data_IF_587339423966
#
_entry.id   IF_587339423966
#
_cell.length_a   1.000
_cell.length_b   1.000
_cell.length_c   1.000
_cell.angle_alpha   90.00
_cell.angle_beta   90.00
_cell.angle_gamma   90.00
#
_symmetry.space_group_name_H-M   'P 1'
#
loop_
_entity.id
_entity.type
_entity.pdbx_description
1 polymer ?
#
# COMPACT_ATOMS: atom_id res chain seq x y z
N UNK A 1 10.73 -3.55 -4.87
CA UNK A 1 10.33 -4.31 -6.05
C UNK A 1 11.86 -5.04 -5.62
N UNK A 2 11.99 -6.34 -5.10
CA UNK A 2 13.22 -7.48 -5.19
C UNK A 2 12.73 -9.11 -5.58
N UNK A 3 12.80 -9.26 -6.44
CA UNK A 3 13.24 -10.61 -6.62
C UNK A 3 13.11 -10.84 -8.22
N UNK A 4 13.08 -12.44 -8.77
CA UNK A 4 13.52 -12.77 -10.03
C UNK A 4 12.16 -14.03 -10.80
N UNK A 5 11.11 -12.87 -9.62
CA UNK A 5 9.92 -14.07 -10.18
C UNK A 5 9.72 -13.40 -11.51
N UNK A 6 8.34 -13.87 -11.91
CA UNK A 6 7.36 -13.20 -12.81
C UNK A 6 6.14 -12.85 -12.24
N UNK A 7 4.96 -12.08 -12.44
CA UNK A 7 4.39 -11.32 -12.28
C UNK A 7 2.79 -12.65 -12.54
N UNK A 8 1.79 -12.15 -11.88
CA UNK A 8 0.41 -12.40 -12.51
C UNK A 8 0.31 -12.44 -14.22
N UNK A 9 0.75 -11.88 -15.00
CA UNK A 9 0.49 -11.47 -16.34
C UNK A 9 2.31 -12.22 -17.29
N UNK A 10 2.43 -12.59 -16.60
CA UNK A 10 4.14 -13.50 -17.08
C UNK A 10 5.19 -12.28 -17.38
N UNK A 11 5.09 -11.00 -16.76
CA UNK A 11 5.96 -10.10 -17.11
C UNK A 11 7.28 -10.30 -15.51
N UNK A 12 7.93 -9.54 -15.49
CA UNK A 12 8.87 -9.29 -14.64
C UNK A 12 8.19 -8.83 -13.51
N UNK A 13 8.47 -8.88 -11.94
CA UNK A 13 7.82 -7.90 -10.78
C UNK A 13 8.24 -6.50 -11.20
N UNK A 14 9.51 -6.46 -11.22
CA UNK A 14 9.47 -4.86 -11.85
C UNK A 14 8.86 -3.78 -12.67
N UNK A 15 8.45 -4.86 -14.08
CA UNK A 15 7.27 -4.41 -15.01
C UNK A 15 5.78 -4.38 -14.26
N UNK A 16 5.34 -5.28 -13.64
CA UNK A 16 4.42 -5.61 -12.70
C UNK A 16 4.01 -4.36 -11.98
N UNK A 17 5.06 -3.54 -11.08
CA UNK A 17 4.87 -2.69 -10.46
C UNK A 17 4.95 -1.49 -11.31
N UNK A 18 5.44 -1.55 -12.35
CA UNK A 18 5.75 0.03 -13.29
C UNK A 18 4.26 -0.12 -14.10
N UNK A 19 3.54 -1.15 -14.57
CA UNK A 19 2.20 -0.65 -14.81
C UNK A 19 1.65 -0.12 -14.24
N UNK A 20 1.15 -1.06 -12.55
CA UNK A 20 0.45 0.32 -11.69
C UNK A 20 1.16 1.23 -11.48
N UNK A 21 2.72 1.59 -11.67
CA UNK A 21 2.84 3.21 -11.92
C UNK A 21 2.24 4.23 -12.86
N UNK A 22 2.25 3.29 -14.47
CA UNK A 22 1.73 3.80 -15.01
C UNK A 22 0.35 4.02 -15.51
N UNK A 23 -0.72 3.22 -14.47
CA UNK A 23 -2.09 3.46 -14.57
C UNK A 23 -2.39 4.55 -13.09
N UNK A 24 -1.61 4.33 -12.65
CA UNK A 24 -1.37 5.61 -11.52
C UNK A 24 -1.42 7.19 -12.00
N UNK A 25 -0.37 7.08 -12.90
CA UNK A 25 -0.44 8.57 -13.63
C UNK A 25 -1.21 8.65 -14.46
N UNK A 26 -1.48 7.83 -15.56
CA UNK A 26 -2.53 8.15 -16.17
C UNK A 26 -3.96 8.37 -15.28
N UNK A 27 -4.18 8.25 -14.65
CA UNK A 27 -5.24 8.51 -13.28
C UNK A 27 -4.87 10.16 -13.07
N UNK A 28 -4.12 10.55 -13.13
CA UNK A 28 -3.95 11.71 -12.33
C UNK A 28 -2.65 12.35 -11.12
N UNK A 29 -2.23 10.90 -10.61
CA UNK A 29 -1.40 10.85 -9.81
C UNK A 29 0.00 11.51 -10.65
N UNK A 30 0.73 12.83 -9.42
CA UNK A 30 1.75 13.29 -10.22
C UNK A 30 2.72 12.89 -10.18
N UNK A 31 3.21 12.04 -8.92
CA UNK A 31 4.68 11.74 -8.56
C UNK A 31 4.28 10.27 -7.80
N UNK A 32 4.95 8.97 -8.46
CA UNK A 32 5.30 7.43 -8.56
C UNK A 32 6.51 7.30 -8.34
N UNK A 33 7.23 7.28 -6.94
CA UNK A 33 9.06 6.89 -7.29
C UNK A 33 9.15 5.27 -7.50
N UNK A 34 9.92 4.74 -8.24
CA UNK A 34 9.84 3.87 -8.58
C UNK A 34 11.99 3.21 -7.63
N UNK A 35 11.28 2.33 -7.16
CA UNK A 35 12.34 1.42 -6.04
C UNK A 35 12.85 -0.19 -6.93
N UNK A 36 13.40 -0.12 -8.01
CA UNK A 36 13.22 -1.51 -8.41
C UNK A 36 15.28 -2.17 -7.96
N UNK A 37 14.95 -3.39 -7.89
CA UNK A 37 16.33 -3.83 -8.06
C UNK A 37 17.19 -4.18 -9.31
N UNK A 38 18.03 -3.53 -9.33
CA UNK A 38 19.10 -3.27 -10.32
C UNK A 38 18.65 -2.02 -11.45
N UNK A 39 18.99 -1.72 -12.02
CA UNK A 39 18.58 -0.39 -13.16
C UNK A 39 18.02 -0.79 -14.33
N UNK A 40 16.56 -0.59 -14.00
CA UNK A 40 15.38 -0.49 -14.99
C UNK A 40 15.06 0.73 -15.58
N UNK A 41 15.58 1.46 -15.90
CA UNK A 41 15.13 2.46 -17.10
C UNK A 41 14.24 3.44 -15.95
N UNK A 42 13.86 4.39 -17.45
CA UNK A 42 12.59 4.99 -17.08
C UNK A 42 12.81 5.90 -15.48
N UNK A 43 12.13 5.94 -15.11
CA UNK A 43 12.10 6.91 -13.85
C UNK A 43 13.01 5.82 -12.52
N UNK A 44 13.79 4.73 -12.52
CA UNK A 44 14.03 3.91 -11.66
C UNK A 44 15.59 4.43 -11.12
N UNK A 45 16.03 4.39 -10.59
CA UNK A 45 17.43 4.97 -10.12
C UNK A 45 18.20 3.81 -10.36
N UNK A 46 19.28 4.17 -10.86
CA UNK A 46 20.97 3.31 -11.12
C UNK A 46 20.90 2.55 -10.15
N UNK A 47 21.19 1.10 -10.45
CA UNK A 47 21.55 0.38 -9.52
C UNK A 47 20.16 -0.37 -8.36
N UNK A 48 21.02 -0.66 -7.39
CA UNK A 48 19.61 -1.27 -6.72
C UNK A 48 19.47 -0.20 -5.38
N UNK A 49 17.91 0.01 -4.69
CA UNK A 49 17.39 1.39 -3.95
C UNK A 49 18.14 0.86 -2.76
N UNK A 50 18.66 1.54 -1.84
CA UNK A 50 18.96 1.80 -0.42
C UNK A 50 17.35 2.30 0.70
N UNK A 51 17.51 1.79 1.61
CA UNK A 51 16.94 2.41 2.95
C UNK A 51 16.98 4.05 2.92
N UNK A 52 17.41 4.79 2.55
CA UNK A 52 18.13 6.41 2.90
C UNK A 52 17.07 6.70 1.43
N UNK A 53 16.76 6.41 0.17
CA UNK A 53 16.40 6.15 -0.47
C UNK A 53 14.76 6.29 -0.44
N UNK A 54 14.32 5.19 -0.04
CA UNK A 54 12.90 4.89 0.61
C UNK A 54 12.53 5.72 1.70
N UNK A 55 13.38 5.88 2.82
CA UNK A 55 13.08 6.33 3.89
C UNK A 55 12.74 8.34 3.82
N UNK A 56 13.63 8.77 2.45
CA UNK A 56 13.32 10.04 2.03
C UNK A 56 12.19 10.08 1.31
N UNK A 57 11.21 9.03 0.29
CA UNK A 57 10.33 9.22 -0.09
C UNK A 57 9.33 9.37 1.07
N UNK A 58 9.40 8.09 2.16
CA UNK A 58 8.26 7.97 3.04
C UNK A 58 7.97 9.32 3.65
N UNK A 59 9.46 9.94 4.13
CA UNK A 59 9.34 10.85 4.58
C UNK A 59 8.46 12.27 4.54
N UNK A 60 9.20 12.68 3.17
CA UNK A 60 8.04 13.69 1.88
C UNK A 60 6.60 13.32 2.07
N UNK A 61 6.00 12.38 2.21
CA UNK A 61 4.94 11.58 2.12
C UNK A 61 4.41 10.96 0.77
N UNK A 62 3.53 9.94 1.35
CA UNK A 62 2.83 9.30 -0.36
C UNK A 62 2.04 8.30 0.10
N UNK A 63 1.01 8.31 -0.79
CA UNK A 63 -0.67 7.82 -0.35
C UNK A 63 -0.28 6.23 0.13
N UNK A 64 0.00 5.60 -1.11
CA UNK A 64 0.28 4.08 -0.88
C UNK A 64 2.31 3.71 -1.30
N UNK A 65 2.20 2.54 -0.23
CA UNK A 65 3.46 2.01 -0.34
C UNK A 65 3.34 0.61 -0.80
N UNK A 66 3.00 0.32 -2.18
CA UNK A 66 3.34 -0.77 -2.90
C UNK A 66 4.39 -2.15 -2.82
N UNK A 67 4.70 -2.60 -2.42
CA UNK A 67 5.48 -3.40 -2.68
C UNK A 67 5.66 -5.08 -2.83
N UNK A 68 6.29 -5.34 -3.93
CA UNK A 68 6.24 -7.08 -4.02
C UNK A 68 7.94 -7.48 -4.33
N UNK A 69 8.36 -8.36 -3.79
CA UNK A 69 9.50 -9.18 -3.46
C UNK A 69 9.64 -10.11 -1.95
N UNK A 70 11.23 -10.15 -2.28
CA UNK A 70 11.06 -10.97 -0.49
C UNK A 70 11.07 -10.16 0.64
N UNK A 71 10.66 -11.08 1.69
CA UNK A 71 10.34 -10.24 3.08
C UNK A 71 10.68 -11.39 3.88
N UNK A 72 10.78 -10.45 5.07
CA UNK A 72 10.54 -11.69 6.74
C UNK A 72 10.03 -10.64 8.00
N UNK A 73 10.09 -11.20 8.82
CA UNK A 73 9.05 -10.70 9.98
C UNK A 73 9.37 -9.15 10.02
N UNK A 74 10.57 -8.60 9.74
CA UNK A 74 11.26 -7.38 10.14
C UNK A 74 11.75 -6.40 8.95
N UNK A 75 11.85 -7.00 7.63
CA UNK A 75 12.17 -6.21 6.42
C UNK A 75 11.73 -6.43 5.60
N UNK A 76 11.35 -5.85 4.27
CA UNK A 76 11.72 -5.71 3.05
C UNK A 76 13.12 -5.95 2.46
N UNK A 77 13.40 -7.08 1.54
CA UNK A 77 14.93 -7.14 1.11
C UNK A 77 15.03 -5.93 0.37
N UNK A 78 14.27 -5.47 -0.48
CA UNK A 78 14.85 -4.20 -0.96
C UNK A 78 15.02 -2.72 -0.33
N UNK A 79 16.32 -2.56 -0.33
CA UNK A 79 17.09 -1.52 0.40
C UNK A 79 17.50 -1.75 1.53
N UNK A 80 16.96 -3.31 2.31
CA UNK A 80 17.28 -3.55 3.62
C UNK A 80 16.25 -2.52 4.49
N UNK A 81 15.29 -1.91 3.78
CA UNK A 81 14.17 -1.52 4.53
C UNK A 81 13.13 -2.16 5.74
N UNK A 82 13.51 -1.53 6.52
CA UNK A 82 13.26 -2.51 7.94
C UNK A 82 11.90 -2.07 9.26
N UNK A 83 11.58 -2.29 10.40
CA UNK A 83 11.36 -1.56 11.44
C UNK A 83 12.23 -0.75 11.95
N UNK A 84 13.32 -1.00 12.06
CA UNK A 84 14.28 0.44 12.63
C UNK A 84 13.72 1.88 11.54
N UNK A 85 13.65 1.56 10.56
CA UNK A 85 13.37 2.79 9.32
C UNK A 85 12.35 3.77 9.62
N UNK A 86 10.97 2.54 10.08
CA UNK A 86 9.98 2.85 10.05
C UNK A 86 9.62 3.64 11.44
N UNK A 87 9.96 2.90 12.84
CA UNK A 87 10.04 3.57 13.77
C UNK A 87 10.82 4.84 13.55
N UNK A 88 11.58 4.95 12.76
CA UNK A 88 12.66 6.68 12.83
C UNK A 88 11.98 7.35 11.99
N UNK A 89 11.06 6.86 10.91
CA UNK A 89 10.25 7.47 10.31
C UNK A 89 9.18 9.10 10.44
N UNK A 90 9.18 10.35 9.99
CA UNK A 90 8.85 11.83 10.16
C UNK A 90 7.93 12.02 9.32
N UNK A 91 7.04 10.95 9.25
CA UNK A 91 5.80 11.20 8.37
C UNK A 91 4.45 11.60 8.69
N UNK A 92 4.75 12.41 10.03
CA UNK A 92 3.53 12.75 10.74
C UNK A 92 2.71 13.28 9.43
N UNK A 93 0.90 12.75 10.15
CA UNK A 93 -0.17 13.49 8.68
C UNK A 93 -0.24 13.12 7.65
N UNK A 94 0.59 11.82 7.05
CA UNK A 94 1.28 11.65 5.65
C UNK A 94 1.03 9.81 5.69
N UNK A 95 0.10 9.25 5.91
CA UNK A 95 0.18 7.93 6.26
C UNK A 95 -0.29 7.20 5.23
N UNK A 96 0.84 6.12 4.97
CA UNK A 96 0.28 5.60 3.51
C UNK A 96 -0.30 4.40 3.75
N UNK A 97 -1.27 3.90 2.67
CA UNK A 97 -1.65 2.70 2.67
C UNK A 97 -0.52 1.59 2.12
N UNK A 98 -0.23 0.63 3.11
CA UNK A 98 0.94 -0.20 2.82
C UNK A 98 0.14 -1.34 1.88
N UNK A 99 0.29 -2.08 1.27
CA UNK A 99 0.27 -3.42 0.43
C UNK A 99 1.70 -4.09 0.10
N UNK A 100 1.89 -4.98 0.85
CA UNK A 100 3.07 -5.72 0.90
C UNK A 100 2.53 -7.24 0.37
N UNK A 101 3.20 -7.23 -1.01
CA UNK A 101 3.14 -8.85 -1.33
C UNK A 101 4.31 -9.39 -1.25
N UNK A 102 4.45 -9.98 0.12
CA UNK A 102 6.45 -10.18 0.68
C UNK A 102 6.38 -11.35 1.58
N UNK A 103 6.69 -12.52 1.81
CA UNK A 103 6.82 -12.97 2.87
C UNK A 103 6.67 -12.52 4.15
N UNK A 104 6.08 -13.35 5.58
CA UNK A 104 6.07 -13.25 6.85
C UNK A 104 6.01 -11.43 7.08
N UNK A 105 5.64 -11.05 6.36
CA UNK A 105 5.60 -9.31 7.19
C UNK A 105 4.70 -9.19 8.24
N UNK A 106 3.45 -9.70 8.22
CA UNK A 106 2.52 -10.25 8.79
C UNK A 106 1.98 -11.17 9.80
N UNK A 107 3.12 -11.51 10.26
CA UNK A 107 3.75 -12.87 11.11
C UNK A 107 3.31 -12.22 12.70
N UNK A 108 2.23 -12.19 13.21
CA UNK A 108 2.54 -11.28 14.76
C UNK A 108 2.11 -12.18 15.71
N UNK A 109 2.01 -13.45 15.07
CA UNK A 109 2.28 -14.97 16.58
C UNK A 109 3.55 -15.00 16.96
N UNK A 110 4.45 -14.64 16.64
CA UNK A 110 5.75 -14.84 16.53
C UNK A 110 6.39 -13.81 17.33
N UNK A 111 6.09 -12.79 17.84
CA UNK A 111 6.80 -11.17 18.05
C UNK A 111 6.43 -10.75 17.25
N UNK A 112 6.65 -8.91 17.54
CA UNK A 112 6.75 -7.56 16.25
C UNK A 112 6.48 -7.59 15.34
N UNK A 113 5.98 -7.83 13.88
CA UNK A 113 6.31 -8.23 12.85
C UNK A 113 6.05 -6.91 12.32
N UNK A 114 6.56 -6.78 11.05
CA UNK A 114 6.98 -5.11 10.86
C UNK A 114 5.64 -4.60 10.40
N UNK A 115 4.43 -5.29 9.87
CA UNK A 115 3.31 -4.67 9.67
C UNK A 115 2.80 -3.99 11.14
N UNK A 116 2.95 -4.65 12.43
CA UNK A 116 2.38 -3.60 13.34
C UNK A 116 3.46 -2.65 13.97
N UNK A 117 4.13 -2.46 13.53
CA UNK A 117 5.27 -1.46 13.47
C UNK A 117 5.02 -0.13 12.70
N UNK A 118 4.66 -0.61 11.36
CA UNK A 118 3.92 0.14 10.10
C UNK A 118 2.64 1.26 11.13
N UNK A 119 1.90 0.57 12.13
CA UNK A 119 0.61 0.58 12.68
C UNK A 119 0.51 1.62 13.72
N UNK A 120 1.99 1.20 14.92
CA UNK A 120 2.10 1.68 16.16
C UNK A 120 3.29 2.48 16.52
N UNK A 121 4.26 3.09 15.12
CA UNK A 121 5.28 3.93 15.11
C UNK A 121 4.88 5.46 15.57
N UNK A 122 5.95 5.96 16.40
CA UNK A 122 5.26 6.99 16.56
C UNK A 122 7.12 7.91 16.68
N UNK A 123 6.79 8.99 16.51
CA UNK A 123 8.28 9.76 16.57
C UNK A 123 7.98 11.38 17.44
N UNK A 124 8.82 11.45 18.56
CA UNK A 124 8.44 12.40 19.60
C UNK A 124 6.85 12.71 20.11
N UNK A 125 6.66 11.42 20.30
CA UNK A 125 4.83 11.71 20.38
C UNK A 125 4.07 11.80 19.68
N UNK A 126 4.34 12.06 18.68
CA UNK A 126 3.17 12.08 17.13
C UNK A 126 3.20 11.27 16.34
N UNK A 127 1.96 10.16 16.24
CA UNK A 127 1.64 9.12 15.05
C UNK A 127 3.16 9.12 13.99
N UNK A 128 3.37 8.24 13.40
CA UNK A 128 4.35 8.38 12.01
C UNK A 128 3.91 6.92 11.33
N UNK A 129 4.59 5.90 10.63
CA UNK A 129 4.36 5.30 10.04
C UNK A 129 3.22 4.78 8.85
N UNK A 130 2.03 4.27 8.79
CA UNK A 130 0.61 4.20 7.62
C UNK A 130 -0.59 4.36 8.46
N UNK A 131 -1.93 4.08 8.01
CA UNK A 131 -2.87 4.06 8.16
C UNK A 131 -3.12 2.93 8.09
N UNK A 132 -2.98 1.78 7.29
CA UNK A 132 -3.16 0.43 6.99
C UNK A 132 -2.31 -0.55 7.02
N UNK A 133 -2.16 -1.68 6.44
CA UNK A 133 -1.08 -2.54 6.12
C UNK A 133 -1.95 -3.83 5.60
N UNK A 134 -1.67 -4.27 4.34
CA UNK A 134 -1.83 -5.47 4.19
C UNK A 134 -0.42 -6.48 4.40
N UNK A 135 -0.54 -7.56 4.82
CA UNK A 135 1.04 -8.65 5.50
C UNK A 135 0.53 -9.65 5.24
N UNK A 136 1.19 -10.26 4.84
CA UNK A 136 1.37 -12.01 4.80
C UNK A 136 2.03 -12.81 6.40
N UNK A 137 0.74 -13.56 6.83
CA UNK A 137 1.20 -14.45 8.13
C UNK A 137 2.46 -15.42 8.16
N UNK A 138 3.17 -15.63 6.76
CA UNK A 138 3.65 -17.16 6.36
C UNK A 138 4.36 -16.39 5.13
N UNK A 139 4.52 -17.41 4.29
CA UNK A 139 5.72 -17.81 3.35
C UNK A 139 4.40 -17.31 2.16
N UNK A 140 4.47 -16.32 1.33
CA UNK A 140 3.45 -15.82 0.62
C UNK A 140 4.10 -16.30 -0.72
N UNK A 141 2.89 -17.09 -1.56
CA UNK A 141 3.10 -17.16 -3.36
C UNK A 141 3.21 -15.81 -4.29
N UNK A 142 3.84 -16.23 -5.07
CA UNK A 142 4.40 -14.81 -5.72
C UNK A 142 3.64 -14.46 -6.60
N UNK A 143 3.22 -14.87 -7.88
CA UNK A 143 1.94 -14.73 -8.93
C UNK A 143 0.50 -14.34 -8.21
N UNK A 144 0.08 -15.13 -7.15
CA UNK A 144 -1.38 -14.46 -6.71
C UNK A 144 -1.78 -13.33 -6.37
N UNK A 145 -1.01 -13.02 -5.30
CA UNK A 145 -1.21 -11.44 -4.94
C UNK A 145 -0.84 -10.54 -5.43
N UNK A 146 -0.39 -10.38 -6.67
CA UNK A 146 -0.18 -9.50 -7.53
C UNK A 146 -1.48 -9.10 -8.77
N UNK A 147 -2.39 -10.61 -8.82
CA UNK A 147 -3.47 -9.78 -8.83
C UNK A 147 -4.41 -9.07 -7.80
N UNK A 148 -4.03 -9.52 -6.97
CA UNK A 148 -4.54 -7.97 -6.02
C UNK A 148 -4.26 -6.84 -6.10
N UNK A 149 -2.67 -6.46 -6.45
CA UNK A 149 -2.09 -5.04 -6.16
C UNK A 149 -3.24 -4.65 -7.46
N UNK A 150 -3.09 -5.43 -8.26
CA UNK A 150 -3.84 -4.79 -9.92
C UNK A 150 -4.85 -4.56 -9.45
N UNK A 151 -6.20 -5.28 -9.14
CA UNK A 151 -7.67 -5.51 -9.33
C UNK A 151 -7.35 -4.15 -8.00
N UNK A 152 -6.77 -3.91 -6.73
CA UNK A 152 -6.57 -2.65 -5.77
C UNK A 152 -6.33 -1.44 -6.92
N UNK A 153 -5.17 -1.04 -7.45
CA UNK A 153 -5.08 -0.38 -8.70
C UNK A 153 -6.00 0.12 -9.65
N UNK A 154 -6.60 -1.12 -10.29
CA UNK A 154 -7.74 -0.71 -10.85
C UNK A 154 -8.99 -0.01 -10.04
N UNK A 155 -9.39 -0.18 -9.23
CA UNK A 155 -10.73 0.49 -8.42
C UNK A 155 -10.41 1.76 -8.33
N UNK A 156 -8.98 1.99 -7.60
CA UNK A 156 -8.22 3.38 -7.32
C UNK A 156 -8.51 4.26 -8.55
N UNK A 157 -7.77 4.16 -9.76
CA UNK A 157 -7.98 4.72 -10.89
C UNK A 157 -9.50 4.62 -11.89
N UNK A 158 -10.30 4.25 -11.16
CA UNK A 158 -12.22 4.35 -11.51
C UNK A 158 -12.10 3.36 -12.88
N UNK A 159 -11.26 2.05 -13.40
CA UNK A 159 -11.72 1.71 -14.60
C UNK A 159 -12.67 0.62 -14.04
N UNK A 160 -13.71 0.67 -12.83
CA UNK A 160 -14.97 0.17 -13.24
C UNK A 160 -15.87 1.03 -12.78
N UNK A 161 -16.57 2.00 -13.62
CA UNK A 161 -17.24 3.15 -13.43
C UNK A 161 -18.34 2.71 -12.53
N UNK A 162 -19.03 1.83 -11.86
CA UNK A 162 -19.89 0.84 -11.10
C UNK A 162 -19.63 0.42 -9.83
N UNK A 163 -18.13 0.77 -9.45
CA UNK A 163 -17.58 0.02 -8.07
C UNK A 163 -16.39 1.46 -7.99
N UNK A 164 -17.03 2.19 -6.94
CA UNK A 164 -16.26 2.79 -7.05
C UNK A 164 -15.74 3.26 -5.21
N UNK A 165 -15.49 1.74 -4.26
CA UNK A 165 -15.35 1.59 -3.16
C UNK A 165 -13.83 2.57 -2.79
N UNK A 166 -13.81 3.13 -1.54
CA UNK A 166 -12.95 3.96 -1.27
C UNK A 166 -12.33 3.35 0.05
N UNK A 167 -12.74 2.09 0.78
CA UNK A 167 -12.20 1.70 1.85
C UNK A 167 -11.18 1.15 1.67
N UNK A 168 -10.14 1.06 2.47
CA UNK A 168 -9.18 -0.09 2.22
C UNK A 168 -9.47 -1.23 2.58
N UNK A 169 -10.42 -1.44 3.67
CA UNK A 169 -10.79 -3.04 3.50
C UNK A 169 -11.56 -3.01 2.79
N UNK A 170 -12.34 -2.38 2.01
CA UNK A 170 -13.24 -2.76 0.38
C UNK A 170 -12.10 -3.65 -0.17
N UNK A 171 -11.42 -2.42 -1.02
CA UNK A 171 -10.23 -2.05 -1.92
C UNK A 171 -9.60 -3.76 -1.73
N UNK A 172 -8.86 -4.01 -0.67
CA UNK A 172 -8.38 -5.40 -0.11
C UNK A 172 -9.34 -6.43 -0.51
N UNK A 173 -10.23 -6.55 0.20
CA UNK A 173 -11.12 -7.56 0.47
C UNK A 173 -11.61 -8.19 -1.62
N UNK A 174 -11.74 -6.97 -2.33
CA UNK A 174 -12.43 -6.62 -3.59
C UNK A 174 -10.80 -7.67 -4.32
N UNK A 175 -9.35 -7.13 -4.25
CA UNK A 175 -8.48 -7.49 -4.83
C UNK A 175 -8.52 -9.33 -4.23
N UNK A 176 -8.47 -9.23 -3.84
CA UNK A 176 -8.65 -10.64 -2.86
C UNK A 176 -9.88 -11.60 -3.35
N UNK A 177 -10.81 -11.13 -3.97
CA UNK A 177 -11.93 -11.79 -4.88
C UNK A 177 -10.98 -12.19 -5.96
N UNK A 178 -10.90 -10.91 -6.69
CA UNK A 178 -9.92 -11.10 -7.83
C UNK A 178 -9.21 -12.48 -8.00
N UNK A 179 -8.55 -12.66 -7.11
CA UNK A 179 -7.34 -13.68 -7.29
C UNK A 179 -7.68 -14.38 -6.86
N UNK A 180 -9.05 -14.79 -6.23
CA UNK A 180 -9.74 -16.37 -6.06
C UNK A 180 -10.20 -16.36 -7.61
N UNK A 181 -10.66 -15.93 -8.18
CA UNK A 181 -11.41 -15.92 -9.53
C UNK A 181 -10.15 -16.05 -10.20
N UNK A 182 -9.13 -15.69 -10.59
CA UNK A 182 -7.91 -16.01 -11.62
C UNK A 182 -7.19 -17.18 -11.18
N UNK A 183 -6.92 -17.18 -9.34
CA UNK A 183 -6.11 -18.44 -9.00
C UNK A 183 -7.22 -18.95 -7.65
N UNK A 184 -7.97 -20.14 -7.97
CA UNK A 184 -8.71 -20.56 -7.28
C UNK A 184 -8.41 -21.77 -6.56
N UNK A 185 -7.12 -22.02 -6.35
CA UNK A 185 -6.72 -23.17 -5.74
C UNK A 185 -5.28 -22.52 -5.22
N UNK A 186 -4.61 -21.94 -5.58
CA UNK A 186 -3.08 -20.84 -5.18
C UNK A 186 -3.77 -19.30 -4.14
N UNK A 187 -4.68 -19.59 -4.53
CA UNK A 187 -5.22 -17.41 -4.30
C UNK A 187 -5.68 -18.26 -2.51
N UNK A 188 -6.02 -19.34 -2.80
CA UNK A 188 -6.95 -19.76 -1.12
C UNK A 188 -5.77 -19.58 -0.34
N UNK A 189 -5.25 -20.06 0.25
CA UNK A 189 -3.73 -20.10 0.92
C UNK A 189 -3.67 -18.40 1.23
N UNK A 190 -3.48 -17.84 0.35
CA UNK A 190 -3.04 -16.17 0.26
C UNK A 190 -4.45 -15.52 0.91
N UNK A 191 -5.22 -15.88 0.73
CA UNK A 191 -6.49 -15.06 1.42
C UNK A 191 -6.34 -15.24 2.57
N UNK A 192 -6.36 -16.28 2.97
CA UNK A 192 -6.57 -17.02 4.21
C UNK A 192 -5.41 -16.77 5.72
N UNK A 193 -4.10 -15.83 4.82
CA UNK A 193 -3.33 -15.55 5.46
C UNK A 193 -2.55 -13.85 5.73
N UNK A 194 -3.23 -13.54 4.47
CA UNK A 194 -2.54 -12.44 3.75
C UNK A 194 -3.66 -11.39 5.10
N UNK A 195 -2.81 -10.71 5.88
CA UNK A 195 -3.82 -10.13 7.17
C UNK A 195 -3.96 -8.51 7.09
N UNK A 196 -5.06 -7.65 7.02
CA UNK A 196 -5.00 -6.49 7.15
C UNK A 196 -5.22 -5.90 8.58
N UNK A 197 -3.50 -4.81 8.76
CA UNK A 197 -3.87 -4.38 10.03
C UNK A 197 -4.16 -2.83 10.01
N UNK A 198 -5.16 -2.41 10.55
CA UNK A 198 -5.57 -1.10 10.81
C UNK A 198 -6.98 -1.33 10.70
N UNK A 199 -7.85 -0.27 10.82
CA UNK A 199 -9.26 -0.03 10.36
C UNK A 199 -9.50 0.13 9.16
N UNK A 200 -10.23 -1.12 8.65
CA UNK A 200 -10.99 -1.11 6.88
C UNK A 200 -11.48 -0.39 6.89
N UNK A 201 -12.24 0.16 7.46
CA UNK A 201 -13.36 1.20 6.86
C UNK A 201 -12.71 2.87 6.83
N UNK A 202 -11.47 3.12 6.91
CA UNK A 202 -10.50 4.15 6.77
C UNK A 202 -10.42 4.46 4.88
N UNK A 203 -10.90 5.70 4.76
CA UNK A 203 -10.87 5.79 3.20
C UNK A 203 -9.51 6.22 2.68
N UNK A 204 -9.34 5.67 1.73
CA UNK A 204 -8.64 5.96 0.53
C UNK A 204 -8.77 7.00 -0.03
N UNK A 205 -8.44 8.38 0.03
CA UNK A 205 -8.12 9.36 -1.49
C UNK A 205 -7.46 8.97 -2.91
N UNK A 206 -8.30 9.03 -3.75
CA UNK A 206 -7.81 8.90 -4.73
C UNK A 206 -7.61 10.09 -6.14
N UNK A 207 -8.74 10.82 -5.61
CA UNK A 207 -8.81 12.26 -6.13
C UNK A 207 -8.29 13.84 -5.61
N UNK A 208 -8.03 14.42 -6.65
CA UNK A 208 -7.73 16.03 -6.10
C UNK A 208 -8.60 16.75 -4.93
N UNK A 209 -8.00 16.88 -3.61
CA UNK A 209 -8.96 17.83 -2.85
C UNK A 209 -9.78 19.06 -3.34
N UNK A 210 -11.04 18.92 -3.18
CA UNK A 210 -11.73 19.82 -3.59
C UNK A 210 -12.33 21.03 -2.53
N UNK A 211 -12.53 21.73 -2.72
CA UNK A 211 -12.57 22.99 -1.75
C UNK A 211 -14.01 22.90 -1.18
N UNK A 212 -14.04 22.97 0.07
CA UNK A 212 -15.74 22.86 0.37
C UNK A 212 -16.03 24.56 -0.05
N UNK A 213 -16.96 24.66 0.11
CA UNK A 213 -17.81 25.88 0.12
C UNK A 213 -18.83 25.85 0.64
N UNK A 214 -19.09 26.31 1.63
CA UNK A 214 -19.92 25.91 2.80
C UNK A 214 -20.75 27.68 3.09
N UNK A 215 -21.72 27.48 3.00
CA UNK A 215 -22.92 28.44 2.97
C UNK A 215 -23.64 27.94 4.15
N UNK A 216 -23.78 28.76 5.05
CA UNK A 216 -24.30 28.98 6.36
C UNK A 216 -24.93 30.17 6.43
N UNK A 217 -26.05 30.63 7.49
CA UNK A 217 -26.56 31.52 8.08
C UNK A 217 -25.58 32.53 9.15
N UNK A 218 -24.95 33.48 9.30
CA UNK A 218 -24.20 33.71 9.78
C UNK A 218 -24.53 33.79 11.91
N UNK A 219 -26.16 33.62 11.78
CA UNK A 219 -26.74 33.26 13.09
C UNK A 219 -27.35 32.22 13.54
N UNK A 220 -27.34 31.13 13.93
CA UNK A 220 -28.46 30.08 14.25
C UNK A 220 -29.18 31.15 15.83
N UNK A 221 -30.14 31.29 16.16
CA UNK A 221 -30.86 31.45 17.54
C UNK A 221 -31.11 30.28 17.80
N UNK A 222 -30.59 29.87 19.14
CA UNK A 222 -30.44 28.64 19.83
C UNK A 222 -31.93 28.82 20.83
N UNK A 223 -33.03 27.98 20.11
CA UNK A 223 -34.16 27.68 20.93
C UNK A 223 -35.58 28.02 20.60
N UNK A 224 -35.37 28.62 19.83
CA UNK A 224 -37.27 28.72 18.86
C UNK A 224 -37.54 28.50 18.34
N UNK A 225 -38.07 27.13 19.22
CA UNK A 225 -39.04 26.49 18.28
C UNK A 225 -40.38 27.01 18.64
N UNK A 226 -40.78 27.04 16.86
CA UNK A 226 -42.38 27.56 16.54
C UNK A 226 -43.17 26.01 17.22
#
# INVERSE_FOLDING_TARGET
NEGAGFGDDGEADWQHLRNIRNDLLNFGYQNVNEFYQGSQGGADADGSPNNSMISTALNKGVSIFNYCGHGNLNSFSTGNFSSTHISSASNNGKYPFVVSVACNNGTFTTGTCISEIWQRSSKLGSPTGSIAVAGSSILMSWAPPMATQDEIVDIIVEYYPNNQMHSFGALFYSGQMKMLDDYPNSGKEVVETWVLFGDPTTLFRSDIPSNFVVDHSETEEIGLTS
#
